data_IF_699687362953
#
_entry.id   IF_699687362953
#
_cell.length_a   1.000
_cell.length_b   1.000
_cell.length_c   1.000
_cell.angle_alpha   90.00
_cell.angle_beta   90.00
_cell.angle_gamma   90.00
#
_symmetry.space_group_name_H-M   'P 1'
#
loop_
_entity.id
_entity.type
_entity.pdbx_description
1 polymer ?
#
# COMPACT_ATOMS: atom_id res chain seq x y z
N UNK A 1 10.66 10.76 8.56
CA UNK A 1 9.63 9.50 8.72
C UNK A 1 8.13 10.12 8.57
N UNK A 2 7.80 8.50 7.92
CA UNK A 2 6.42 9.02 7.21
C UNK A 2 5.48 9.71 8.15
N UNK A 3 4.60 10.72 7.48
CA UNK A 3 3.17 11.17 8.63
C UNK A 3 2.17 10.31 8.25
N UNK A 4 1.16 10.06 9.27
CA UNK A 4 0.38 8.79 9.34
C UNK A 4 -1.02 9.43 9.85
N UNK A 5 -2.30 9.17 9.92
CA UNK A 5 -3.17 9.81 10.26
C UNK A 5 -3.84 8.73 11.09
N UNK A 6 -4.29 9.34 12.44
CA UNK A 6 -4.65 8.07 13.16
C UNK A 6 -6.39 8.90 13.68
N UNK A 7 -7.42 8.22 13.76
CA UNK A 7 -8.66 8.21 14.32
C UNK A 7 -9.24 7.61 15.80
N UNK A 8 -9.68 8.72 16.17
CA UNK A 8 -10.43 8.66 17.99
C UNK A 8 -11.19 7.54 17.65
N UNK A 9 -11.40 6.66 18.42
CA UNK A 9 -12.28 5.39 17.99
C UNK A 9 -14.03 6.17 19.02
N UNK A 10 -13.77 7.19 20.20
CA UNK A 10 -14.87 7.76 21.06
C UNK A 10 -15.60 8.81 19.90
N UNK A 11 -14.72 9.71 19.99
CA UNK A 11 -15.43 10.89 19.33
C UNK A 11 -15.02 10.94 18.08
N UNK A 12 -14.16 10.37 17.03
CA UNK A 12 -13.79 10.70 15.48
C UNK A 12 -12.79 11.82 15.50
N UNK A 13 -11.97 12.28 16.27
CA UNK A 13 -11.27 13.60 15.84
C UNK A 13 -9.91 12.50 15.80
N UNK A 14 -9.65 13.59 14.18
CA UNK A 14 -8.19 13.22 13.56
C UNK A 14 -7.29 13.91 13.66
N UNK A 15 -5.69 13.10 14.35
CA UNK A 15 -4.75 13.80 14.16
C UNK A 15 -3.74 12.94 13.50
N UNK A 16 -2.78 13.84 13.01
CA UNK A 16 -1.55 13.28 12.02
C UNK A 16 -0.36 13.64 12.64
N UNK A 17 0.66 12.29 12.74
CA UNK A 17 1.43 12.00 13.66
C UNK A 17 2.76 11.50 12.69
N UNK A 18 3.90 12.05 12.55
CA UNK A 18 5.21 11.38 12.52
C UNK A 18 5.64 10.29 13.07
N UNK A 19 5.97 9.41 12.64
CA UNK A 19 6.18 7.83 13.61
C UNK A 19 7.34 7.31 12.34
N UNK A 20 8.08 6.38 12.96
CA UNK A 20 8.61 5.25 12.48
C UNK A 20 7.35 4.34 11.58
N UNK A 21 7.73 3.31 10.55
CA UNK A 21 7.04 2.59 10.35
C UNK A 21 6.63 1.05 11.04
N UNK A 22 7.61 0.93 11.76
CA UNK A 22 7.49 0.03 12.98
C UNK A 22 6.36 0.20 13.94
N UNK A 23 5.98 1.41 14.39
CA UNK A 23 4.86 1.99 15.35
C UNK A 23 3.83 2.74 14.58
N UNK A 24 3.62 2.58 13.30
CA UNK A 24 2.69 2.98 12.43
C UNK A 24 1.06 2.24 13.09
N UNK A 25 0.82 0.96 13.59
CA UNK A 25 0.09 0.08 14.08
C UNK A 25 -0.44 0.07 15.81
N UNK A 26 0.68 1.10 16.59
CA UNK A 26 1.28 1.21 18.10
C UNK A 26 -0.39 1.94 18.24
N UNK A 27 -0.95 2.04 19.39
CA UNK A 27 -2.13 2.66 19.88
C UNK A 27 -1.47 4.03 20.64
N UNK A 28 -2.05 5.36 19.83
CA UNK A 28 -1.36 6.62 19.96
C UNK A 28 -2.23 6.83 21.71
N UNK A 29 -1.64 7.50 22.65
CA UNK A 29 -2.06 8.10 23.56
C UNK A 29 -2.55 9.13 23.36
N UNK A 30 -3.45 9.93 23.97
CA UNK A 30 -4.27 11.49 23.74
C UNK A 30 -3.07 12.12 24.07
N UNK A 31 -2.74 13.10 23.04
CA UNK A 31 -2.01 14.47 23.31
C UNK A 31 -2.84 15.47 24.45
N UNK A 32 -3.69 15.63 24.33
CA UNK A 32 -4.47 16.16 25.28
C UNK A 32 -4.94 15.60 26.98
N UNK A 33 -4.20 14.56 27.14
CA UNK A 33 -4.19 13.36 28.71
C UNK A 33 -5.30 12.94 28.67
N UNK A 34 -6.80 12.86 28.10
CA UNK A 34 -7.35 12.07 28.04
C UNK A 34 -7.07 10.40 27.88
N UNK A 35 -8.24 9.91 28.36
CA UNK A 35 -8.41 8.12 28.18
C UNK A 35 -9.56 8.08 26.88
N UNK A 36 -8.74 8.46 25.47
CA UNK A 36 -8.67 8.48 24.63
C UNK A 36 -7.94 7.43 23.32
N UNK A 37 -8.39 6.75 22.74
CA UNK A 37 -7.54 5.78 22.17
C UNK A 37 -7.76 5.82 20.33
N UNK A 38 -6.40 6.52 19.69
CA UNK A 38 -6.31 6.75 18.33
C UNK A 38 -5.32 5.73 17.49
N UNK A 39 -6.34 5.17 16.83
CA UNK A 39 -6.21 3.88 15.72
C UNK A 39 -5.76 4.58 14.85
N UNK A 40 -4.80 4.42 13.98
CA UNK A 40 -4.11 4.58 12.55
C UNK A 40 -5.56 4.27 11.57
N UNK A 41 -5.43 5.60 10.68
CA UNK A 41 -6.33 5.36 9.61
C UNK A 41 -5.69 4.87 8.42
N UNK A 42 -5.92 4.27 7.53
CA UNK A 42 -5.79 3.97 5.72
C UNK A 42 -6.31 4.22 5.18
N UNK A 43 -6.07 5.50 4.30
CA UNK A 43 -6.67 5.86 3.25
C UNK A 43 -6.95 4.63 2.07
N UNK A 44 -8.02 3.94 1.75
CA UNK A 44 -8.36 3.25 0.77
C UNK A 44 -9.25 3.91 -0.40
N UNK A 45 -8.28 3.65 -1.76
CA UNK A 45 -8.70 3.85 -3.13
C UNK A 45 -9.53 2.50 -4.00
N UNK A 46 -10.67 2.52 -4.05
CA UNK A 46 -11.03 1.53 -4.88
C UNK A 46 -10.98 1.70 -6.49
N UNK A 47 -9.74 0.97 -6.43
CA UNK A 47 -9.51 1.34 -8.03
C UNK A 47 -9.99 0.41 -8.95
N UNK A 48 -11.36 1.02 -9.55
CA UNK A 48 -12.20 0.07 -9.97
C UNK A 48 -11.19 -0.27 -11.94
N UNK A 49 -10.83 -1.32 -11.98
CA UNK A 49 -10.23 -1.31 -13.44
C UNK A 49 -11.04 -1.56 -14.15
N UNK A 50 -11.19 -1.13 -15.83
CA UNK A 50 -11.97 -1.53 -16.49
C UNK A 50 -11.34 -2.62 -17.09
N UNK A 51 -11.42 -4.07 -16.70
CA UNK A 51 -10.61 -4.89 -17.52
C UNK A 51 -9.96 -5.35 -19.02
N UNK A 52 -9.37 -4.44 -19.27
CA UNK A 52 -8.69 -4.51 -20.46
C UNK A 52 -8.15 -6.21 -21.09
N UNK A 53 -9.18 -7.25 -21.26
CA UNK A 53 -8.41 -8.68 -21.44
C UNK A 53 -7.38 -8.37 -22.23
N UNK A 54 -5.84 -8.47 -22.00
CA UNK A 54 -4.83 -8.75 -22.73
C UNK A 54 -5.06 -9.87 -23.67
N UNK A 55 -5.10 -9.97 -24.72
CA UNK A 55 -5.36 -11.20 -25.89
C UNK A 55 -3.58 -11.51 -26.14
N UNK A 56 -3.82 -12.65 -24.94
CA UNK A 56 -2.36 -13.32 -25.15
C UNK A 56 -2.50 -14.01 -26.48
N UNK A 57 -2.15 -13.22 -27.73
CA UNK A 57 -1.52 -13.71 -28.82
C UNK A 57 -1.08 -15.11 -28.62
N UNK A 58 -1.36 -16.32 -29.59
CA UNK A 58 -1.49 -17.61 -29.27
C UNK A 58 -0.12 -17.47 -30.15
N UNK A 59 1.46 -17.29 -29.80
CA UNK A 59 2.31 -17.62 -30.76
C UNK A 59 3.32 -16.39 -31.27
N UNK A 60 4.78 -17.00 -31.18
CA UNK A 60 5.91 -15.94 -31.63
C UNK A 60 6.81 -15.08 -31.20
N UNK A 61 7.74 -15.80 -30.73
CA UNK A 61 8.86 -15.15 -30.80
C UNK A 61 9.16 -14.18 -30.35
N UNK A 62 9.85 -13.43 -29.15
CA UNK A 62 10.65 -12.40 -28.54
C UNK A 62 11.13 -11.65 -30.13
N UNK A 63 11.31 -10.18 -30.67
CA UNK A 63 11.71 -9.75 -31.92
C UNK A 63 13.13 -9.95 -31.93
N UNK A 64 14.09 -10.42 -31.12
CA UNK A 64 15.64 -11.19 -31.42
C UNK A 64 16.00 -11.93 -31.41
N UNK A 65 14.90 -12.93 -32.35
CA UNK A 65 14.72 -14.23 -33.07
C UNK A 65 14.97 -15.32 -32.11
N UNK A 66 14.73 -15.33 -30.75
CA UNK A 66 15.02 -16.45 -29.39
C UNK A 66 13.67 -17.07 -29.38
N UNK A 67 13.58 -18.64 -29.58
CA UNK A 67 12.49 -19.54 -29.01
C UNK A 67 12.80 -19.92 -27.69
N UNK A 68 11.50 -19.69 -27.34
CA UNK A 68 11.53 -19.80 -25.92
C UNK A 68 12.12 -20.75 -24.96
N UNK A 69 12.82 -20.17 -23.78
CA UNK A 69 14.00 -20.70 -23.39
C UNK A 69 15.32 -20.10 -22.93
N UNK A 70 15.49 -18.90 -23.85
CA UNK A 70 17.23 -18.24 -23.82
C UNK A 70 17.64 -17.20 -23.02
N UNK A 71 16.59 -17.17 -21.93
CA UNK A 71 16.49 -15.65 -21.38
C UNK A 71 16.90 -16.53 -19.88
N UNK A 72 17.95 -17.34 -20.02
CA UNK A 72 18.60 -17.65 -18.57
C UNK A 72 20.45 -17.30 -18.54
N UNK A 73 20.22 -16.29 -17.72
CA UNK A 73 21.73 -15.57 -16.66
C UNK A 73 23.23 -16.23 -17.34
N UNK A 74 22.87 -15.45 -18.13
CA UNK A 74 25.17 -15.31 -17.90
C UNK A 74 25.26 -14.31 -16.87
N UNK A 75 26.45 -15.39 -16.01
CA UNK A 75 27.54 -14.58 -15.20
C UNK A 75 27.77 -13.78 -14.59
#
# INVERSE_FOLDING_TARGET
MPLYEYVCEQDGEVIELLRPRAEADTPVPDPQGGNRTFVRKQSTFAAKGIGGAHVHAPGGCCPCGKNTGGCGSMN
#
